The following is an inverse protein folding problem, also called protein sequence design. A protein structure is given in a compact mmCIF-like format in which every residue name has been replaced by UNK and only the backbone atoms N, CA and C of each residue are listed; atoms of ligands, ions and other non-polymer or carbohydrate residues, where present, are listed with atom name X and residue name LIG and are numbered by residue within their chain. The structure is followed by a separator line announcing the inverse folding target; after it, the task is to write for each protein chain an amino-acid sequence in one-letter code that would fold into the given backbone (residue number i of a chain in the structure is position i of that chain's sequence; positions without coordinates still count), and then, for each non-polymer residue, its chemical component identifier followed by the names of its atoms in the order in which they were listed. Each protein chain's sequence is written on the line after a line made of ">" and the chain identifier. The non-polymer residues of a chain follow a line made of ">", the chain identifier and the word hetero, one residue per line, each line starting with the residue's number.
data_IF_684850176476
#
_entry.id   IF_684850176476
#
_cell.length_a   1.000
_cell.length_b   1.000
_cell.length_c   1.000
_cell.angle_alpha   90.00
_cell.angle_beta   90.00
_cell.angle_gamma   90.00
#
_symmetry.space_group_name_H-M   'P 1'
#
loop_
_entity.id
_entity.type
_entity.pdbx_description
1 polymer ?
#
# COMPACT_ATOMS: atom_id res chain seq x y z
N UNK A 1 -9.16 -3.78 -8.52
CA UNK A 1 -8.73 -4.70 -7.85
C UNK A 1 -9.19 -4.20 -6.24
N UNK A 2 -9.50 -4.95 -5.35
CA UNK A 2 -10.09 -4.45 -4.04
C UNK A 2 -9.07 -4.32 -3.49
N UNK A 3 -7.99 -4.44 -3.19
CA UNK A 3 -6.91 -3.38 -2.44
C UNK A 3 -7.22 -1.74 -2.27
N UNK A 4 -7.08 -1.12 -3.38
CA UNK A 4 -6.63 -0.02 -3.89
C UNK A 4 -8.11 0.60 -3.40
N UNK A 5 -9.39 -0.27 -3.79
CA UNK A 5 -10.66 0.15 -3.65
C UNK A 5 -10.69 0.33 -1.68
N UNK A 6 -10.48 -0.53 -1.46
CA UNK A 6 -10.59 -0.63 0.30
C UNK A 6 -9.67 0.28 1.02
N UNK A 7 -8.18 0.82 0.11
CA UNK A 7 -7.16 1.81 0.80
C UNK A 7 -8.24 3.14 0.47
N UNK A 8 -8.84 3.14 -0.79
CA UNK A 8 -9.19 4.65 -0.42
C UNK A 8 -10.85 4.48 -0.06
N UNK A 9 -11.51 3.41 0.44
CA UNK A 9 -12.72 3.64 1.12
C UNK A 9 -12.33 3.85 2.79
N UNK A 10 -11.03 3.24 3.08
CA UNK A 10 -10.60 3.38 4.46
C UNK A 10 -9.73 4.61 4.56
N UNK A 11 -9.53 5.33 3.75
CA UNK A 11 -8.68 6.68 3.84
C UNK A 11 -9.78 8.22 4.22
N UNK A 12 -9.40 8.96 5.19
CA UNK A 12 -10.19 9.54 5.20
C UNK A 12 -9.69 11.46 4.16
N UNK A 13 -10.44 11.86 3.98
CA UNK A 13 -10.22 12.70 3.27
C UNK A 13 -9.77 12.68 1.63
N UNK A 14 -9.91 13.55 0.60
CA UNK A 14 -9.71 12.91 -0.73
C UNK A 14 -8.54 13.06 -1.23
N UNK A 15 -7.25 12.67 -0.63
CA UNK A 15 -6.13 12.73 -1.11
C UNK A 15 -5.77 11.25 -0.12
N UNK A 16 -5.33 10.13 -0.50
CA UNK A 16 -4.31 9.08 -0.44
C UNK A 16 -3.12 9.04 -0.93
N UNK A 17 -2.45 9.07 0.08
CA UNK A 17 -1.18 8.53 -0.10
C UNK A 17 -0.73 6.88 0.35
N UNK A 18 0.14 6.48 -0.78
CA UNK A 18 0.56 4.64 -0.96
C UNK A 18 2.19 4.83 -1.41
N UNK A 19 2.58 4.20 -0.21
CA UNK A 19 3.95 3.61 -0.69
C UNK A 19 3.97 1.97 -1.01
N UNK A 20 5.30 1.56 -1.17
CA UNK A 20 5.54 0.48 -1.03
C UNK A 20 6.89 -0.16 -0.81
N UNK A 21 7.30 -1.58 -1.32
CA UNK A 21 8.16 -2.20 -0.96
C UNK A 21 8.94 -2.50 -2.19
N UNK A 22 8.14 -2.06 -3.49
CA UNK A 22 8.56 -2.29 -4.84
C UNK A 22 8.30 -1.46 -5.53
N UNK A 23 8.86 -0.14 -6.11
CA UNK A 23 8.41 1.11 -6.65
C UNK A 23 8.00 0.91 -7.93
N UNK A 24 8.85 -0.09 -8.73
CA UNK A 24 8.52 -0.17 -10.51
C UNK A 24 7.33 -1.34 -10.59
N UNK A 25 6.91 -2.01 -9.81
CA UNK A 25 5.55 -3.05 -9.80
C UNK A 25 4.65 -2.20 -9.31
N UNK A 26 4.95 -1.48 -8.05
CA UNK A 26 3.34 -0.99 -7.89
C UNK A 26 3.02 0.43 -8.19
N UNK A 27 4.19 1.29 -8.65
CA UNK A 27 3.56 2.37 -9.37
C UNK A 27 2.85 2.38 -10.78
N UNK A 28 3.30 0.82 -11.28
CA UNK A 28 2.76 1.46 -12.75
C UNK A 28 1.33 0.76 -12.11
N UNK A 29 1.02 -0.53 -11.50
CA UNK A 29 -0.08 -1.15 -10.86
C UNK A 29 -1.12 -0.29 -10.09
N UNK A 30 -0.43 0.84 -9.21
CA UNK A 30 -1.34 2.30 -8.84
C UNK A 30 -1.75 3.00 -9.68
N UNK A 31 -1.07 3.54 -10.48
CA UNK A 31 -1.14 4.71 -11.71
C UNK A 31 -2.20 3.76 -12.65
N UNK A 32 -2.74 2.40 -12.94
CA UNK A 32 -3.53 2.00 -13.96
C UNK A 32 -4.44 1.66 -13.19
N UNK A 33 -5.12 1.54 -11.76
CA UNK A 33 -6.21 1.77 -10.76
C UNK A 33 -6.53 2.95 -10.59
N UNK A 34 -5.75 4.23 -10.55
CA UNK A 34 -6.11 5.32 -10.25
C UNK A 34 -7.09 6.26 -11.00
N UNK A 35 -6.99 5.49 -12.19
CA UNK A 35 -8.39 5.97 -13.14
C UNK A 35 -10.00 5.66 -12.87
N UNK A 36 -10.03 4.11 -11.37
CA UNK A 36 -10.81 3.13 -10.99
C UNK A 36 -11.33 3.64 -9.67
N UNK A 37 -10.94 4.69 -8.99
CA UNK A 37 -11.00 5.04 -7.87
C UNK A 37 -12.65 5.86 -7.61
N UNK A 38 -13.52 6.01 -6.57
CA UNK A 38 -14.55 6.23 -6.02
C UNK A 38 -14.54 8.11 -6.39
N UNK A 39 -15.65 8.86 -7.02
CA UNK A 39 -15.46 9.80 -7.32
C UNK A 39 -14.57 10.38 -6.31
N UNK A 40 -13.64 11.75 -6.45
CA UNK A 40 -13.15 12.04 -5.19
C UNK A 40 -11.80 11.92 -4.60
N UNK A 41 -11.71 10.45 -4.72
CA UNK A 41 -10.64 10.26 -4.53
C UNK A 41 -9.81 10.66 -5.41
N UNK A 42 -8.30 10.47 -5.22
CA UNK A 42 -7.22 11.06 -5.68
C UNK A 42 -5.86 10.06 -4.95
N UNK A 43 -5.08 8.97 -5.99
CA UNK A 43 -4.01 8.38 -5.30
C UNK A 43 -2.54 9.33 -5.61
N UNK A 44 -2.04 9.75 -4.59
CA UNK A 44 -0.59 9.78 -4.58
C UNK A 44 0.46 8.62 -4.31
N UNK A 45 1.60 8.40 -5.34
CA UNK A 45 2.54 7.31 -4.66
C UNK A 45 3.42 8.02 -4.16
N UNK A 46 4.03 7.31 -2.94
CA UNK A 46 5.01 7.96 -2.75
C UNK A 46 6.13 7.22 -2.66
N UNK A 47 7.62 7.44 -3.45
CA UNK A 47 8.66 6.87 -3.71
C UNK A 47 9.14 6.34 -2.80
N UNK A 48 9.96 4.95 -2.53
CA UNK A 48 11.50 4.89 -1.26
C UNK A 48 12.01 5.78 -0.97
N UNK A 49 12.65 6.63 -1.85
CA UNK A 49 13.35 7.70 -1.60
C UNK A 49 12.71 8.92 -0.81
N UNK A 50 11.69 8.98 -0.28
CA UNK A 50 10.78 9.77 -0.22
C UNK A 50 10.13 9.75 1.00
N UNK A 51 9.98 8.30 1.79
CA UNK A 51 9.13 8.27 2.85
C UNK A 51 9.81 8.04 3.95
N UNK A 52 11.01 8.70 3.94
CA UNK A 52 11.84 9.79 5.61
C UNK A 52 11.63 10.98 5.50
N UNK A 53 10.88 11.45 4.10
CA UNK A 53 10.41 13.45 4.43
C UNK A 53 8.96 13.18 4.21
N UNK A 54 8.22 11.97 4.24
CA UNK A 54 6.55 12.39 3.81
C UNK A 54 6.21 10.23 3.76
N UNK A 55 5.96 10.06 5.08
CA UNK A 55 5.40 8.89 5.38
C UNK A 55 4.05 9.25 4.89
N UNK A 56 3.79 8.05 3.74
CA UNK A 56 2.40 7.34 3.03
C UNK A 56 1.47 7.07 4.15
N UNK A 57 0.34 7.05 3.96
CA UNK A 57 -0.56 6.57 4.97
C UNK A 57 -0.50 5.61 5.19
N UNK A 58 -0.40 4.55 3.92
CA UNK A 58 -0.53 2.89 3.61
C UNK A 58 0.61 2.74 2.91
N UNK A 59 1.15 1.56 3.28
CA UNK A 59 1.96 0.85 2.62
C UNK A 59 1.92 -0.73 2.17
N UNK A 60 2.11 -1.12 0.93
CA UNK A 60 2.05 -1.96 0.53
C UNK A 60 3.31 -2.78 1.03
N UNK A 61 3.49 -4.22 0.46
CA UNK A 61 4.25 -5.40 0.91
C UNK A 61 3.74 -6.37 -0.55
N UNK A 62 4.87 -7.04 -0.76
CA UNK A 62 4.93 -8.71 -1.44
C UNK A 62 5.56 -9.00 -1.02
N UNK A 63 5.06 -10.30 -0.11
CA UNK A 63 6.23 -11.28 0.58
C UNK A 63 5.02 -12.84 0.64
N UNK A 64 6.26 -13.93 0.68
CA UNK A 64 5.45 -15.36 0.98
C UNK A 64 5.20 -15.08 2.45
N UNK A 65 5.44 -14.66 3.12
CA UNK A 65 5.92 -14.47 4.87
C UNK A 65 4.45 -14.49 5.24
N UNK A 66 3.90 -15.75 5.96
CA UNK A 66 2.88 -15.21 6.61
C UNK A 66 2.22 -14.41 7.55
N UNK A 67 1.15 -13.92 7.68
CA UNK A 67 0.43 -12.84 7.86
C UNK A 67 0.80 -12.43 9.28
N UNK A 68 0.95 -13.84 10.41
CA UNK A 68 1.69 -13.42 11.65
C UNK A 68 2.82 -13.17 12.11
N UNK A 69 3.66 -12.88 11.08
CA UNK A 69 4.99 -12.62 11.00
C UNK A 69 4.79 -10.70 11.01
N UNK A 70 3.63 -10.60 9.98
CA UNK A 70 3.63 -8.98 9.56
C UNK A 70 2.87 -8.16 10.22
N UNK A 71 2.67 -8.61 11.84
CA UNK A 71 1.82 -7.95 12.61
C UNK A 71 2.10 -6.14 12.43
N UNK A 72 3.73 -5.95 12.65
CA UNK A 72 4.07 -4.50 12.39
C UNK A 72 5.04 -4.49 10.96
N UNK A 73 4.80 -4.03 10.17
CA UNK A 73 5.90 -3.40 9.17
C UNK A 73 6.98 -2.67 10.02
N UNK A 74 8.27 -2.54 10.14
CA UNK A 74 9.08 -1.89 10.22
C UNK A 74 9.87 -1.66 9.02
N UNK A 75 10.20 -1.21 8.45
CA UNK A 75 11.08 -0.56 6.72
C UNK A 75 11.98 -0.06 7.50
N UNK A 76 13.09 -0.30 7.56
CA UNK A 76 14.30 0.32 7.99
C UNK A 76 14.55 1.66 7.31
N UNK A 77 14.08 1.49 6.50
CA UNK A 77 14.00 3.09 5.45
C UNK A 77 12.89 3.94 6.09
N UNK A 78 11.94 3.66 6.93
CA UNK A 78 10.58 4.24 7.28
C UNK A 78 10.80 4.86 8.89
N UNK A 79 10.80 5.79 9.11
CA UNK A 79 10.86 6.24 10.86
C UNK A 79 9.37 5.85 10.80
N UNK A 80 8.03 5.70 10.28
CA UNK A 80 6.80 5.37 11.06
C UNK A 80 6.75 4.28 11.21
N UNK A 81 5.47 3.94 11.82
CA UNK A 81 5.50 2.68 12.45
C UNK A 81 3.92 2.65 11.63
N UNK A 82 3.84 1.19 10.81
CA UNK A 82 2.80 0.72 9.75
C UNK A 82 2.11 -0.71 10.72
N UNK A 83 1.07 -0.60 10.79
CA UNK A 83 0.05 -1.42 11.45
C UNK A 83 -0.82 -2.42 9.98
N UNK A 84 -0.23 -3.71 10.23
CA UNK A 84 -1.13 -4.24 9.36
C UNK A 84 -2.59 -4.17 9.23
N UNK A 85 -3.50 -4.40 7.97
CA UNK A 85 -4.73 -4.15 7.97
C UNK A 85 -5.59 -5.44 6.95
N UNK A 86 -4.97 -5.68 6.05
CA UNK A 86 -5.31 -6.63 5.12
C UNK A 86 -4.98 -7.04 4.42
N UNK A 87 -4.99 -8.86 4.20
CA UNK A 87 -4.39 -9.15 3.22
C UNK A 87 -5.20 -9.23 2.10
N UNK A 88 -4.49 -9.12 0.54
CA UNK A 88 -5.60 -9.30 -0.60
C UNK A 88 -4.76 -10.28 -1.58
N UNK A 89 -5.51 -11.78 -1.43
CA UNK A 89 -4.15 -12.53 -2.20
C UNK A 89 -4.62 -12.15 -3.44
N UNK A 90 -3.37 -12.32 -4.43
CA UNK A 90 -3.57 -12.53 -5.91
C UNK A 90 -4.44 -13.46 -6.58
N UNK A 91 -5.52 -13.25 -7.59
CA UNK A 91 -6.02 -14.29 -8.63
C UNK A 91 -4.80 -14.98 -9.40
N UNK A 92 -4.65 -16.24 -8.52
CA UNK A 92 -3.89 -17.17 -9.75
C UNK A 92 -2.29 -17.69 -9.33
N UNK A 93 -1.83 -18.28 -10.07
CA UNK A 93 -0.66 -19.61 -9.60
C UNK A 93 0.93 -18.42 -9.58
N UNK A 94 1.03 -17.18 -10.26
CA UNK A 94 1.85 -16.30 -10.32
C UNK A 94 2.03 -14.79 -9.51
N UNK A 95 0.83 -14.76 -8.77
CA UNK A 95 0.77 -13.52 -7.48
C UNK A 95 1.49 -13.53 -6.29
N UNK A 96 1.97 -12.49 -6.12
CA UNK A 96 2.26 -12.40 -5.08
C UNK A 96 0.75 -11.97 -4.02
N UNK A 97 0.83 -11.92 -2.82
CA UNK A 97 -0.37 -11.41 -2.22
C UNK A 97 0.31 -9.79 -1.73
N UNK A 98 -0.88 -9.16 -2.04
CA UNK A 98 -0.72 -8.14 -1.15
C UNK A 98 -0.90 -7.90 -0.10
N UNK A 99 0.23 -7.59 1.02
CA UNK A 99 0.02 -7.30 2.88
C UNK A 99 -0.13 -5.55 2.68
N UNK A 100 -1.18 -5.40 3.27
CA UNK A 100 -1.49 -3.74 3.48
C UNK A 100 -1.75 -3.11 5.11
N UNK A 101 -1.11 -2.25 5.16
CA UNK A 101 -0.23 -1.73 5.88
C UNK A 101 -0.72 0.00 6.16
N UNK A 102 -1.18 0.24 7.25
CA UNK A 102 -1.84 1.55 7.44
C UNK A 102 -0.68 2.50 8.73
N UNK A 103 -0.49 3.95 8.38
CA UNK A 103 0.99 4.35 9.53
C UNK A 103 -0.07 4.45 10.97
N UNK A 104 0.33 4.42 12.00
CA UNK A 104 -0.23 4.37 13.34
C UNK A 104 -0.45 6.08 13.49
#
# INVERSE_FOLDING_TARGET
>A
MAALAYIALNTKGAIVTIGSDDDIHNTRIVGYYKARLPAGKTITYVMQNELKSQPPQWFITHTEATPQALQKCFDPKVTTRYRFQKEFLAAGESGWPWMIYRNE
#
